data_IF_214292616706
#
_entry.id   IF_214292616706
#
_cell.length_a   1.000
_cell.length_b   1.000
_cell.length_c   1.000
_cell.angle_alpha   90.00
_cell.angle_beta   90.00
_cell.angle_gamma   90.00
#
_symmetry.space_group_name_H-M   'P 1'
#
loop_
_entity.id
_entity.type
_entity.pdbx_description
1 polymer ?
#
# COMPACT_ATOMS: atom_id res chain seq x y z
N UNK A 1 -4.55 12.13 -1.29
CA UNK A 1 -4.18 10.36 -1.43
C UNK A 1 -3.42 10.42 -2.09
N UNK A 2 -3.31 10.40 -3.62
CA UNK A 2 -2.09 10.73 -4.26
C UNK A 2 -0.94 11.08 -3.71
N UNK A 3 -0.77 12.44 -3.08
CA UNK A 3 0.57 12.72 -2.48
C UNK A 3 1.02 12.05 -1.82
N UNK A 4 0.07 11.16 -0.57
CA UNK A 4 0.25 9.82 0.04
C UNK A 4 0.85 9.04 -0.52
N UNK A 5 0.26 8.37 -1.23
CA UNK A 5 0.82 7.15 -2.70
C UNK A 5 2.22 7.54 -2.95
N UNK A 6 2.51 8.79 -3.33
CA UNK A 6 3.72 9.40 -3.77
C UNK A 6 4.85 9.46 -2.81
N UNK A 7 4.29 9.39 -1.81
CA UNK A 7 5.50 9.61 -0.32
C UNK A 7 5.68 8.31 0.16
N UNK A 8 5.01 7.29 -0.53
CA UNK A 8 4.82 6.25 0.41
C UNK A 8 5.87 5.02 -0.97
N UNK A 9 5.41 5.45 -2.35
CA UNK A 9 6.18 4.99 -3.58
C UNK A 9 7.47 5.93 -4.13
N UNK A 10 8.28 5.52 -2.44
CA UNK A 10 9.56 6.53 -2.87
C UNK A 10 10.24 5.94 -4.12
N UNK A 11 10.36 4.56 -4.56
CA UNK A 11 10.64 3.90 -6.02
C UNK A 11 9.95 4.61 -7.17
N UNK A 12 8.84 4.78 -6.94
CA UNK A 12 8.03 5.51 -7.94
C UNK A 12 7.96 4.75 -9.20
N UNK A 13 7.52 3.41 -8.37
CA UNK A 13 7.16 2.22 -9.40
C UNK A 13 5.79 2.48 -9.76
N UNK A 14 5.26 3.04 -9.62
CA UNK A 14 3.28 3.47 -9.41
C UNK A 14 2.40 2.49 -9.13
N UNK A 15 3.21 1.32 -8.19
CA UNK A 15 2.51 0.54 -7.44
C UNK A 15 2.87 0.26 -6.42
N UNK A 16 2.29 0.09 -4.56
CA UNK A 16 2.85 -0.23 -3.46
C UNK A 16 2.12 -1.93 -3.25
N UNK A 17 3.12 -2.40 -2.77
CA UNK A 17 3.36 -3.92 -2.53
C UNK A 17 2.94 -3.58 -1.25
N UNK A 18 2.62 -5.26 -0.95
CA UNK A 18 2.23 -5.58 1.01
C UNK A 18 3.17 -4.30 1.54
N UNK A 19 4.09 -5.24 1.60
CA UNK A 19 5.84 -4.66 3.02
C UNK A 19 6.03 -3.23 2.64
N UNK A 20 5.69 -2.47 1.19
CA UNK A 20 5.63 -1.21 1.30
C UNK A 20 4.50 -0.35 2.13
N UNK A 21 3.27 -1.11 2.05
CA UNK A 21 1.94 -0.54 3.17
C UNK A 21 2.10 -0.79 4.03
N UNK A 22 2.83 -2.15 4.54
CA UNK A 22 3.31 -2.40 5.90
C UNK A 22 4.43 -1.64 6.07
N UNK A 23 5.18 -1.65 6.09
CA UNK A 23 6.52 -0.33 6.52
C UNK A 23 5.80 0.83 6.72
N UNK A 24 4.96 1.46 5.87
CA UNK A 24 4.48 2.70 5.90
C UNK A 24 3.68 2.85 7.06
N UNK A 25 3.14 2.20 7.01
CA UNK A 25 1.43 2.08 8.13
C UNK A 25 2.83 2.05 9.58
N UNK A 26 3.49 1.12 9.73
CA UNK A 26 4.79 1.32 10.74
C UNK A 26 5.26 2.30 11.02
N UNK A 27 6.01 3.47 9.95
CA UNK A 27 6.48 4.49 10.10
C UNK A 27 5.25 5.51 10.22
N UNK A 28 4.23 5.52 10.23
CA UNK A 28 3.03 6.07 10.80
C UNK A 28 2.81 6.45 12.41
N UNK A 29 3.83 4.99 12.64
CA UNK A 29 3.03 4.62 14.47
C UNK A 29 1.71 3.65 14.21
N UNK A 30 1.30 3.15 13.39
CA UNK A 30 -0.07 2.75 13.56
C UNK A 30 -0.16 1.27 13.48
N UNK A 31 1.32 0.52 13.64
CA UNK A 31 2.14 -0.65 14.12
C UNK A 31 0.55 -1.75 14.33
N UNK A 32 -0.05 -2.07 11.97
CA UNK A 32 -0.69 -2.81 11.76
C UNK A 32 -0.37 -4.07 11.83
N UNK A 33 -1.37 -4.86 12.12
CA UNK A 33 -1.31 -6.48 11.74
C UNK A 33 -1.31 -6.83 10.29
N UNK A 34 -0.63 -8.04 9.92
CA UNK A 34 -0.48 -8.32 8.39
C UNK A 34 -1.89 -8.85 8.08
N UNK A 35 -2.98 -9.05 8.88
CA UNK A 35 -4.13 -9.41 8.26
C UNK A 35 -4.72 -8.04 7.99
N UNK A 36 -4.17 -7.20 8.83
CA UNK A 36 -4.63 -5.25 7.78
C UNK A 36 -4.79 -5.03 6.77
N UNK A 37 -3.16 -5.47 6.84
CA UNK A 37 -2.25 -4.92 5.74
C UNK A 37 -3.28 -5.81 4.45
N UNK A 38 -3.24 -6.94 4.74
CA UNK A 38 -3.25 -7.99 3.59
C UNK A 38 -4.67 -7.72 3.51
N UNK A 39 -5.93 -7.24 4.11
CA UNK A 39 -7.05 -7.14 4.14
C UNK A 39 -7.31 -5.67 3.32
N UNK A 40 -6.52 -4.83 3.48
CA UNK A 40 -6.69 -3.53 2.61
C UNK A 40 -6.03 -3.60 1.44
N UNK A 41 -4.58 -4.45 1.04
CA UNK A 41 -4.08 -4.51 -0.26
C UNK A 41 -4.95 -5.41 -1.01
N UNK A 42 -5.85 -6.43 -0.68
CA UNK A 42 -6.94 -7.00 -1.02
C UNK A 42 -8.18 -6.43 -1.56
N UNK A 43 -8.27 -5.50 -0.48
CA UNK A 43 -9.04 -4.45 -0.46
C UNK A 43 -9.57 -2.94 -2.25
N UNK A 44 -8.20 -2.91 -2.23
CA UNK A 44 -7.75 -2.07 -3.48
C UNK A 44 -7.16 -2.85 -4.54
N UNK A 45 -6.57 -3.71 -4.39
CA UNK A 45 -6.45 -4.89 -5.39
C UNK A 45 -7.13 -5.27 -6.32
N UNK A 46 -7.75 -4.41 -7.30
CA UNK A 46 -8.73 -4.92 -8.23
C UNK A 46 -8.09 -5.80 -9.17
N UNK A 47 -7.16 -5.53 -9.57
CA UNK A 47 -6.81 -5.89 -10.67
C UNK A 47 -5.78 -7.62 -10.51
N UNK A 48 -5.76 -7.85 -9.06
CA UNK A 48 -5.09 -9.25 -8.29
C UNK A 48 -3.70 -9.51 -8.70
N UNK A 49 -2.94 -8.49 -8.99
CA UNK A 49 -1.59 -8.34 -8.90
C UNK A 49 -0.54 -8.83 -7.45
N UNK A 50 -1.55 -8.08 -6.50
CA UNK A 50 -1.12 -8.32 -4.84
C UNK A 50 -0.44 -7.14 -4.79
N UNK A 51 -0.31 -6.26 -5.48
CA UNK A 51 0.38 -4.92 -5.56
C UNK A 51 -1.14 -3.51 -5.15
N UNK A 52 -1.53 -2.40 -5.03
CA UNK A 52 -2.59 -1.43 -4.95
C UNK A 52 -1.79 -0.90 -6.22
N UNK A 53 -2.37 -0.39 -7.37
CA UNK A 53 -1.83 0.22 -8.50
C UNK A 53 -2.26 1.67 -7.96
N UNK A 54 -1.09 2.75 -8.58
CA UNK A 54 -2.10 4.38 -8.76
C UNK A 54 -3.47 4.46 -8.90
N UNK A 55 -3.30 3.47 -10.39
CA UNK A 55 -4.90 3.84 -11.00
C UNK A 55 -5.86 2.77 -10.32
N UNK A 56 -5.72 2.33 -9.44
CA UNK A 56 -6.25 1.45 -8.73
C UNK A 56 -6.44 1.83 -6.71
N UNK A 57 -5.89 2.86 -6.17
CA UNK A 57 -6.05 3.76 -5.26
C UNK A 57 -6.97 4.75 -5.70
#
# INVERSE_FOLDING_TARGET
LRQVFESLDRDRKGSLDFDSVYDCLNSLGLQPDRGQVESLVKKYDIDGDGSIGYEEF
#
